data_IF_134753947014
#
_entry.id   IF_134753947014
#
_cell.length_a   1.000
_cell.length_b   1.000
_cell.length_c   1.000
_cell.angle_alpha   90.00
_cell.angle_beta   90.00
_cell.angle_gamma   90.00
#
_symmetry.space_group_name_H-M   'P 1'
#
loop_
_entity.id
_entity.type
_entity.pdbx_description
1 polymer ?
#
# COMPACT_ATOMS: atom_id res chain seq x y z
N UNK A 1 -30.88 -6.33 17.25
CA UNK A 1 -29.31 -5.29 17.72
C UNK A 1 -28.99 -4.66 16.84
N UNK A 2 -29.06 -2.77 17.49
CA UNK A 2 -28.71 -1.96 16.37
C UNK A 2 -27.52 -1.69 16.74
N UNK A 3 -26.68 -1.81 15.99
CA UNK A 3 -25.27 -1.13 15.76
C UNK A 3 -25.10 -0.35 15.93
N UNK A 4 -23.92 0.22 16.66
CA UNK A 4 -23.26 1.64 17.26
C UNK A 4 -23.23 2.25 15.52
N UNK A 5 -23.93 3.82 15.29
CA UNK A 5 -23.23 4.65 13.80
C UNK A 5 -22.05 4.62 13.95
N UNK A 6 -21.22 4.02 13.18
CA UNK A 6 -19.38 4.39 12.95
C UNK A 6 -18.93 2.70 13.16
N UNK A 7 -19.44 1.82 13.56
CA UNK A 7 -18.72 0.84 13.83
C UNK A 7 -18.51 -0.32 12.36
N UNK A 8 -19.65 0.06 11.97
CA UNK A 8 -19.94 -0.57 10.58
C UNK A 8 -19.21 -0.31 9.46
N UNK A 9 -18.90 1.39 9.37
CA UNK A 9 -18.36 1.31 8.02
C UNK A 9 -16.61 1.82 8.40
N UNK A 10 -15.77 1.36 9.57
CA UNK A 10 -14.68 1.67 10.39
C UNK A 10 -14.71 0.19 9.66
N UNK A 11 -14.77 -0.99 10.02
CA UNK A 11 -14.77 -2.46 10.01
C UNK A 11 -15.08 -2.83 8.53
N UNK A 12 -15.90 -2.10 7.69
CA UNK A 12 -15.59 -1.94 5.65
C UNK A 12 -14.38 -1.84 5.60
N UNK A 13 -13.72 -0.44 5.96
CA UNK A 13 -12.55 0.27 5.33
C UNK A 13 -11.67 -0.68 5.86
N UNK A 14 -11.46 -1.22 7.41
CA UNK A 14 -10.82 -2.44 7.31
C UNK A 14 -10.50 -3.41 6.71
N UNK A 15 -11.71 -4.34 5.85
CA UNK A 15 -11.65 -5.73 5.27
C UNK A 15 -11.46 -5.15 4.04
N UNK A 16 -11.58 -3.69 3.35
CA UNK A 16 -11.25 -3.53 2.04
C UNK A 16 -9.20 -3.20 1.60
N UNK A 17 -8.46 -3.00 3.06
CA UNK A 17 -7.34 -3.06 2.86
C UNK A 17 -7.06 -4.11 2.73
N UNK A 18 -5.71 -4.16 2.08
CA UNK A 18 -5.05 -5.58 1.71
C UNK A 18 -3.59 -5.49 2.11
N UNK A 19 -3.15 -4.05 1.68
CA UNK A 19 -1.66 -3.97 1.99
C UNK A 19 -1.44 -2.71 3.18
N UNK A 20 -0.19 -2.75 3.85
CA UNK A 20 0.21 -1.25 4.73
C UNK A 20 1.84 -1.15 4.40
N UNK A 21 2.24 -0.25 4.60
CA UNK A 21 3.42 0.35 4.51
C UNK A 21 4.02 0.98 6.05
N UNK A 22 4.57 0.62 6.44
CA UNK A 22 5.11 1.52 7.70
C UNK A 22 6.36 2.07 7.85
N UNK A 23 7.48 1.60 7.45
CA UNK A 23 8.49 1.90 7.10
C UNK A 23 8.94 2.90 6.10
N UNK A 24 9.29 2.14 4.75
CA UNK A 24 9.95 2.86 4.12
C UNK A 24 8.94 4.19 2.92
N UNK A 25 7.47 4.40 3.36
CA UNK A 25 6.90 4.92 2.51
C UNK A 25 5.39 4.59 3.70
N UNK A 26 4.45 5.91 4.00
CA UNK A 26 3.25 5.60 4.53
C UNK A 26 2.04 5.23 3.62
N UNK A 27 2.01 4.61 3.48
CA UNK A 27 0.89 3.76 2.62
C UNK A 27 0.20 2.70 2.81
N UNK A 28 -1.33 2.72 2.16
CA UNK A 28 -2.66 1.44 2.12
C UNK A 28 -2.73 1.42 0.95
N UNK A 29 -3.04 0.12 0.22
CA UNK A 29 -3.61 -0.47 -0.73
C UNK A 29 -5.01 -0.95 -0.20
N UNK A 30 -6.00 -0.66 -0.99
CA UNK A 30 -7.47 -0.83 -0.75
C UNK A 30 -8.20 -1.11 -1.84
N UNK A 31 -9.19 -1.83 -1.97
CA UNK A 31 -10.25 -2.33 -2.77
C UNK A 31 -11.37 -0.63 -2.82
N UNK A 32 -11.25 -0.47 -4.04
CA UNK A 32 -11.90 1.05 -3.75
C UNK A 32 -12.54 1.27 -5.59
N UNK A 33 -13.95 1.75 -5.56
CA UNK A 33 -14.16 2.51 -6.84
C UNK A 33 -13.21 3.02 -7.44
N UNK A 34 -13.01 3.41 -8.46
CA UNK A 34 -12.52 4.71 -9.28
C UNK A 34 -12.97 6.44 -8.83
N UNK A 35 -14.18 6.56 -9.06
CA UNK A 35 -15.00 7.38 -7.99
C UNK A 35 -14.83 8.02 -6.94
N UNK A 36 -14.33 6.71 -5.63
CA UNK A 36 -13.73 7.06 -4.63
C UNK A 36 -12.57 7.57 -4.36
N UNK A 37 -11.51 6.86 -4.92
CA UNK A 37 -10.18 7.36 -4.95
C UNK A 37 -10.05 8.97 -5.39
N UNK A 38 -10.74 9.38 -6.22
CA UNK A 38 -11.00 10.77 -6.34
C UNK A 38 -11.10 11.89 -5.23
N UNK A 39 -12.24 10.75 -4.62
CA UNK A 39 -12.85 11.62 -3.48
C UNK A 39 -11.72 11.32 -2.20
N UNK A 40 -10.87 10.25 -1.92
CA UNK A 40 -9.61 9.99 -1.27
C UNK A 40 -8.44 11.10 -1.81
N UNK A 41 -7.98 11.40 -2.75
CA UNK A 41 -7.36 12.66 -3.03
C UNK A 41 -7.32 13.79 -2.90
N UNK A 42 -8.68 14.21 -2.78
CA UNK A 42 -9.33 15.47 -1.96
C UNK A 42 -9.04 15.47 -0.59
N UNK A 43 -8.55 14.51 0.38
CA UNK A 43 -8.47 14.55 1.70
C UNK A 43 -7.37 15.03 2.32
N UNK A 44 -7.30 15.60 3.02
CA UNK A 44 -6.05 17.07 4.03
C UNK A 44 -4.50 15.24 4.25
N UNK A 45 -3.63 15.99 4.02
CA UNK A 45 -2.66 14.48 3.96
C UNK A 45 -2.67 13.58 3.17
N UNK A 46 -3.65 13.36 2.37
CA UNK A 46 -3.27 12.69 0.88
C UNK A 46 -2.30 13.24 -0.27
N UNK A 47 -1.02 12.54 -0.33
CA UNK A 47 0.14 13.09 -1.33
C UNK A 47 -0.48 12.60 -2.85
N UNK A 48 -0.85 11.16 -2.84
CA UNK A 48 -0.80 10.73 -3.72
C UNK A 48 -1.87 9.36 -3.91
N UNK A 49 -2.30 9.17 -5.32
CA UNK A 49 -3.84 7.97 -5.13
C UNK A 49 -3.16 7.87 -6.38
N UNK A 50 -2.40 6.24 -6.82
CA UNK A 50 -2.45 5.97 -7.39
C UNK A 50 -2.73 4.32 -7.84
N UNK A 51 -3.49 4.00 -9.02
CA UNK A 51 -3.97 2.38 -9.48
C UNK A 51 -2.49 1.39 -9.16
N UNK A 52 -3.20 0.55 -8.43
CA UNK A 52 -1.93 -0.14 -7.80
C UNK A 52 -1.83 -1.09 -9.17
N UNK A 53 -0.69 -2.28 -8.61
CA UNK A 53 -0.68 -2.74 -9.66
C UNK A 53 0.66 -4.21 -8.70
N UNK A 54 0.44 -5.04 -9.64
CA UNK A 54 1.15 -6.22 -9.25
C UNK A 54 3.03 -6.28 -9.36
N UNK A 55 3.46 -6.52 -8.35
CA UNK A 55 4.74 -6.75 -7.79
C UNK A 55 5.48 -8.00 -8.75
N UNK A 56 4.27 -8.75 -7.97
CA UNK A 56 4.46 -10.41 -8.49
C UNK A 56 3.50 -10.93 -9.39
N UNK A 57 3.38 -11.02 -10.70
CA UNK A 57 1.94 -11.01 -11.26
C UNK A 57 1.43 -12.68 -10.96
N UNK A 58 2.55 -13.78 -10.94
CA UNK A 58 2.11 -15.17 -10.56
C UNK A 58 1.35 -15.66 -9.65
N UNK A 59 1.68 -14.68 -8.65
CA UNK A 59 1.37 -14.68 -6.98
C UNK A 59 0.21 -13.83 -6.77
N UNK A 60 0.07 -12.81 -7.89
CA UNK A 60 -1.30 -11.85 -7.60
C UNK A 60 -0.58 -10.69 -6.34
N UNK A 61 0.59 -10.74 -6.06
CA UNK A 61 1.22 -9.83 -4.43
C UNK A 61 1.14 -8.39 -4.87
N UNK A 62 0.50 -7.67 -4.53
CA UNK A 62 0.47 -5.83 -5.02
C UNK A 62 1.87 -5.53 -3.94
N UNK A 63 2.38 -6.52 -3.26
CA UNK A 63 3.88 -5.96 -2.02
C UNK A 63 3.51 -5.57 -0.91
N UNK A 64 4.54 -5.01 -0.33
CA UNK A 64 4.14 -4.31 1.07
C UNK A 64 3.97 -5.24 1.91
N UNK A 65 3.13 -4.84 3.32
CA UNK A 65 3.23 -5.64 4.57
C UNK A 65 1.72 -6.43 4.52
N UNK A 66 1.23 -7.45 4.07
CA UNK A 66 -0.14 -8.10 3.88
C UNK A 66 -1.17 -7.52 5.16
N UNK A 67 -2.24 -6.73 4.80
CA UNK A 67 -3.30 -6.36 5.53
C UNK A 67 -4.42 -7.52 5.45
N UNK A 68 -4.36 -8.16 6.81
CA UNK A 68 -5.38 -9.89 6.60
C UNK A 68 -6.51 -9.63 7.33
N UNK A 69 -8.24 -9.61 7.07
CA UNK A 69 -8.55 -9.19 8.24
C UNK A 69 -8.63 -8.41 9.45
N UNK A 70 -8.38 -7.04 8.64
CA UNK A 70 -7.83 -5.82 9.34
C UNK A 70 -7.15 -5.88 10.49
N UNK A 71 -6.07 -6.49 10.42
CA UNK A 71 -4.75 -6.50 11.31
C UNK A 71 -3.72 -6.67 9.94
N UNK A 72 -2.65 -5.54 10.29
CA UNK A 72 -1.44 -6.11 9.75
C UNK A 72 -0.64 -7.39 10.14
N UNK A 73 -0.03 -7.52 9.29
CA UNK A 73 1.05 -9.24 9.84
C UNK A 73 1.82 -8.31 10.54
N UNK A 74 2.52 -9.43 11.37
CA UNK A 74 4.20 -8.86 11.52
C UNK A 74 4.95 -8.01 10.57
N UNK A 75 5.83 -7.42 10.65
CA UNK A 75 6.95 -6.89 9.92
C UNK A 75 7.95 -8.06 9.60
N UNK A 76 8.34 -8.10 8.05
CA UNK A 76 9.41 -8.83 7.83
C UNK A 76 9.98 -8.18 6.74
N UNK A 77 11.91 -8.09 6.65
CA UNK A 77 11.67 -7.36 5.62
C UNK A 77 12.04 -8.18 3.93
N UNK A 78 11.19 -9.33 3.92
CA UNK A 78 11.31 -9.61 2.64
C UNK A 78 10.22 -8.67 1.71
N UNK A 79 8.79 -8.35 2.56
CA UNK A 79 8.14 -7.35 2.02
C UNK A 79 8.47 -5.94 1.50
N UNK A 80 9.88 -5.89 1.57
CA UNK A 80 10.59 -4.71 0.94
C UNK A 80 11.76 -4.32 0.43
N UNK A 81 11.98 -6.45 0.14
CA UNK A 81 13.32 -7.22 -0.04
C UNK A 81 13.52 -6.41 -1.58
N UNK A 82 12.99 -5.83 -2.41
CA UNK A 82 13.67 -5.29 -3.46
C UNK A 82 13.81 -3.97 -3.75
N UNK A 83 12.73 -3.35 -2.56
CA UNK A 83 13.49 -1.93 -2.14
C UNK A 83 15.07 -1.59 -1.08
N UNK A 84 15.03 -2.86 -0.51
CA UNK A 84 15.97 -2.66 0.11
C UNK A 84 17.53 -2.62 -1.12
N UNK A 85 17.12 -3.86 -1.75
CA UNK A 85 18.28 -4.19 -2.63
C UNK A 85 18.35 -2.82 -3.92
N UNK A 86 17.38 -2.10 -3.82
CA UNK A 86 17.35 -0.76 -4.85
C UNK A 86 18.19 0.28 -4.22
N UNK A 87 17.71 0.30 -2.52
CA UNK A 87 18.66 1.49 -2.00
C UNK A 87 19.89 0.63 -1.44
N UNK A 88 20.60 -0.20 -1.59
CA UNK A 88 21.77 -0.91 -1.40
C UNK A 88 22.67 -1.06 -2.83
N UNK A 89 22.00 -1.07 -3.47
CA UNK A 89 23.04 -1.16 -4.67
C UNK A 89 24.13 0.34 -4.91
N UNK A 90 24.96 -0.02 -4.62
CA UNK A 90 26.19 1.24 -5.05
C UNK A 90 25.99 1.73 -5.92
N UNK A 91 25.86 2.92 -6.65
CA UNK A 91 25.17 3.54 -7.14
C UNK A 91 26.58 2.78 -8.52
N UNK A 92 25.98 2.19 -9.87
CA UNK A 92 26.84 2.18 -10.49
C UNK A 92 27.22 3.13 -11.35
N UNK A 93 28.56 3.19 -10.87
CA UNK A 93 29.42 4.65 -11.48
C UNK A 93 28.85 4.83 -13.08
N UNK A 94 28.58 3.69 -14.12
CA UNK A 94 28.46 3.77 -15.07
C UNK A 94 27.35 4.24 -15.98
N UNK A 95 26.08 4.26 -14.92
CA UNK A 95 24.23 3.68 -15.36
C UNK A 95 23.25 5.47 -14.77
N UNK A 96 23.97 6.55 -14.72
CA UNK A 96 23.04 7.32 -14.60
C UNK A 96 22.11 7.67 -16.15
N UNK A 97 20.55 6.69 -15.64
CA UNK A 97 19.54 7.07 -16.27
C UNK A 97 18.73 7.84 -15.58
N UNK A 98 18.55 8.75 -15.96
CA UNK A 98 17.15 9.98 -15.38
C UNK A 98 16.10 9.23 -14.97
N UNK A 99 15.48 9.63 -13.77
CA UNK A 99 14.17 9.59 -13.68
C UNK A 99 13.22 10.95 -13.72
N UNK A 100 12.48 11.22 -14.87
CA UNK A 100 11.60 11.85 -15.04
C UNK A 100 10.16 11.51 -14.34
#
# INVERSE_FOLDING_TARGET
MNGIPGHDCEEEARMKMYSVSTKFFFSFGCLVSEELSHKIKELPKVLWVIPDSYTDIENKNYGGEPFINGQAVPYDPKYHRSYYERNNRKPCISCKQRFG
#
